data_IF_507977883494
#
_entry.id   IF_507977883494
#
_cell.length_a   1.000
_cell.length_b   1.000
_cell.length_c   1.000
_cell.angle_alpha   90.00
_cell.angle_beta   90.00
_cell.angle_gamma   90.00
#
_symmetry.space_group_name_H-M   'P 1'
#
loop_
_entity.id
_entity.type
_entity.pdbx_description
1 polymer ?
#
# COMPACT_ATOMS: atom_id res chain seq x y z
N UNK A 1 -3.53 0.73 24.60
CA UNK A 1 -5.04 0.90 23.63
C UNK A 1 -4.24 2.03 22.76
N UNK A 2 -3.68 2.24 21.51
CA UNK A 2 -3.24 3.24 20.61
C UNK A 2 -4.91 3.81 20.36
N UNK A 3 -5.04 5.37 20.90
CA UNK A 3 -5.96 5.56 20.78
C UNK A 3 -6.05 6.42 19.00
N UNK A 4 -6.54 6.07 18.34
CA UNK A 4 -6.76 6.49 16.68
C UNK A 4 -7.88 7.57 16.85
N UNK A 5 -8.04 8.86 16.34
CA UNK A 5 -8.58 10.02 16.65
C UNK A 5 -9.51 9.56 15.10
N UNK A 6 -9.92 8.93 14.75
CA UNK A 6 -11.37 9.17 13.48
C UNK A 6 -11.72 10.79 13.45
N UNK A 7 -11.09 10.63 11.68
CA UNK A 7 -11.30 11.56 11.65
C UNK A 7 -12.52 11.46 10.72
N UNK A 8 -13.71 12.35 11.06
CA UNK A 8 -15.24 12.36 10.54
C UNK A 8 -15.38 12.04 9.04
N UNK A 9 -15.90 10.98 8.70
CA UNK A 9 -15.75 10.15 7.24
C UNK A 9 -15.03 9.38 6.74
N UNK A 10 -13.52 8.47 7.39
CA UNK A 10 -13.15 7.57 7.45
C UNK A 10 -13.59 6.51 8.23
N UNK A 11 -13.68 5.61 7.11
CA UNK A 11 -13.67 3.89 7.54
C UNK A 11 -12.50 3.10 7.07
N UNK A 12 -12.13 2.51 8.37
CA UNK A 12 -10.82 1.38 8.40
C UNK A 12 -11.63 -0.12 8.12
N UNK A 13 -11.02 -0.46 7.63
CA UNK A 13 -11.25 -2.10 7.52
C UNK A 13 -9.79 -2.76 7.60
N UNK A 14 -9.64 -4.05 8.56
CA UNK A 14 -9.04 -4.93 8.49
C UNK A 14 -8.75 -5.80 7.48
N UNK A 15 -7.70 -5.93 6.74
CA UNK A 15 -7.40 -6.91 5.45
C UNK A 15 -6.04 -7.45 5.79
N UNK A 16 -6.48 -8.98 4.98
CA UNK A 16 -5.47 -9.84 4.84
C UNK A 16 -4.23 -9.20 4.20
N UNK A 17 -3.20 -9.51 5.00
CA UNK A 17 -1.99 -8.61 3.90
C UNK A 17 -1.28 -9.81 3.14
N UNK A 18 -1.91 -10.89 2.93
CA UNK A 18 -1.89 -11.89 1.86
C UNK A 18 -2.94 -12.62 1.45
N UNK A 19 -3.08 -12.93 0.54
CA UNK A 19 -4.84 -14.00 0.23
C UNK A 19 -5.00 -13.63 -1.23
N UNK A 20 -6.10 -13.93 -1.81
CA UNK A 20 -6.82 -13.62 -3.32
C UNK A 20 -7.06 -12.33 -3.58
N UNK A 21 -7.83 -11.53 -2.35
CA UNK A 21 -8.10 -10.55 -2.24
C UNK A 21 -7.38 -9.40 -2.95
N UNK A 22 -7.38 -8.76 -3.86
CA UNK A 22 -7.13 -7.73 -4.41
C UNK A 22 -7.80 -6.38 -3.99
N UNK A 23 -7.43 -4.93 -3.07
CA UNK A 23 -8.03 -4.46 -2.54
C UNK A 23 -7.89 -3.02 -3.89
N UNK A 24 -8.77 -3.11 -4.50
CA UNK A 24 -8.63 -1.67 -5.44
C UNK A 24 -9.40 -0.26 -5.04
N UNK A 25 -9.46 0.75 -5.49
CA UNK A 25 -9.82 1.99 -4.75
C UNK A 25 -10.99 2.00 -5.01
N UNK A 26 -11.81 1.40 -6.04
CA UNK A 26 -13.43 1.31 -6.61
C UNK A 26 -14.10 -0.26 -5.46
N UNK A 27 -13.33 -0.97 -4.79
CA UNK A 27 -13.57 -1.98 -4.40
C UNK A 27 -13.03 -2.43 -2.91
N UNK A 28 -13.73 -3.63 -2.27
CA UNK A 28 -13.21 -4.34 -0.84
C UNK A 28 -12.80 -5.77 -1.06
N UNK A 29 -12.11 -6.01 -0.68
CA UNK A 29 -12.11 -7.88 -0.33
C UNK A 29 -13.48 -8.34 0.57
N UNK A 30 -13.84 -9.41 0.25
CA UNK A 30 -15.02 -10.28 0.94
C UNK A 30 -14.71 -10.46 2.59
N UNK A 31 -13.41 -10.64 2.48
CA UNK A 31 -12.86 -10.31 4.36
C UNK A 31 -12.61 -8.99 4.56
N UNK A 32 -12.79 -7.90 4.19
CA UNK A 32 -12.35 -7.19 4.62
C UNK A 32 -13.56 -6.90 5.96
N UNK A 33 -13.04 -6.38 7.33
CA UNK A 33 -13.40 -6.14 8.21
C UNK A 33 -13.29 -4.69 9.15
N UNK A 34 -14.69 -4.07 9.23
CA UNK A 34 -15.27 -2.78 9.09
C UNK A 34 -14.50 -2.74 10.82
N UNK A 35 -13.75 -1.85 11.44
CA UNK A 35 -12.95 -1.10 12.40
C UNK A 35 -12.27 -2.51 13.12
N UNK A 36 -12.13 -3.62 12.88
CA UNK A 36 -11.14 -4.59 13.47
C UNK A 36 -9.89 -4.36 13.17
N UNK A 37 -9.25 -5.01 14.56
CA UNK A 37 -8.01 -4.71 15.12
C UNK A 37 -7.16 -4.97 13.61
N UNK A 38 -6.00 -4.86 13.35
CA UNK A 38 -5.08 -5.79 12.42
C UNK A 38 -4.34 -6.64 13.61
N UNK A 39 -4.23 -7.85 13.74
CA UNK A 39 -4.19 -8.95 14.52
C UNK A 39 -2.83 -9.46 13.37
N UNK A 40 -1.95 -9.20 14.41
CA UNK A 40 -0.70 -10.04 13.76
C UNK A 40 -0.06 -11.25 14.39
N UNK A 41 0.13 -12.20 14.15
CA UNK A 41 0.78 -13.20 14.87
C UNK A 41 2.32 -13.86 14.23
N UNK A 42 3.45 -13.75 15.11
CA UNK A 42 4.44 -13.71 14.48
C UNK A 42 5.53 -14.73 15.74
N UNK A 43 6.15 -15.45 15.22
CA UNK A 43 6.98 -16.00 15.71
C UNK A 43 8.32 -15.18 16.38
N UNK A 44 8.99 -15.65 17.62
CA UNK A 44 10.64 -14.82 17.86
C UNK A 44 11.45 -14.52 16.61
N UNK A 45 11.56 -13.56 16.37
CA UNK A 45 12.78 -13.43 15.22
C UNK A 45 12.07 -13.37 14.09
N UNK A 46 10.29 -13.68 13.25
CA UNK A 46 10.08 -13.39 12.32
C UNK A 46 9.63 -12.43 11.69
N UNK A 47 9.50 -11.75 10.60
CA UNK A 47 8.64 -10.61 10.18
C UNK A 47 7.23 -11.21 9.42
N UNK A 48 6.12 -10.63 9.80
CA UNK A 48 4.87 -10.57 9.25
C UNK A 48 4.13 -9.21 9.18
N UNK A 49 3.50 -9.30 8.00
CA UNK A 49 2.83 -8.29 7.40
C UNK A 49 1.47 -8.15 8.27
N UNK A 50 0.78 -6.92 8.48
CA UNK A 50 -0.59 -6.60 8.46
C UNK A 50 -0.80 -5.94 7.43
N UNK A 51 -2.17 -5.75 7.48
CA UNK A 51 -2.78 -4.79 6.48
C UNK A 51 -4.09 -4.01 6.80
N UNK A 52 -4.46 -2.84 6.66
CA UNK A 52 -5.66 -2.28 6.76
C UNK A 52 -5.89 -1.22 5.60
N UNK A 53 -6.86 -0.65 4.96
CA UNK A 53 -7.47 0.29 4.65
C UNK A 53 -8.35 0.91 4.81
N UNK A 54 -7.86 2.48 4.25
CA UNK A 54 -8.92 3.63 4.95
C UNK A 54 -9.39 3.70 3.73
N UNK A 55 -11.06 4.14 4.22
CA UNK A 55 -11.85 4.50 3.09
C UNK A 55 -12.95 5.56 3.32
N UNK A 56 -12.79 6.56 2.46
CA UNK A 56 -13.77 7.81 2.23
C UNK A 56 -14.54 7.81 1.56
N UNK A 57 -15.49 8.60 1.58
CA UNK A 57 -16.26 8.72 0.44
C UNK A 57 -16.81 10.36 0.14
N UNK A 58 -15.31 11.08 0.84
CA UNK A 58 -15.03 12.30 0.51
C UNK A 58 -13.57 12.25 0.25
N UNK A 59 -13.41 13.33 -0.61
CA UNK A 59 -11.74 13.68 -0.62
C UNK A 59 -11.22 14.26 0.51
N UNK A 60 -10.34 13.61 1.28
CA UNK A 60 -9.65 13.59 2.59
C UNK A 60 -8.36 14.42 2.81
N UNK A 61 -7.50 14.31 1.44
CA UNK A 61 -6.59 15.43 1.14
C UNK A 61 -5.10 14.06 1.61
N UNK A 62 -3.98 14.33 1.81
CA UNK A 62 -2.87 14.25 2.59
C UNK A 62 -3.68 13.03 3.68
N UNK A 63 -3.20 11.69 3.63
CA UNK A 63 -3.32 11.21 5.34
C UNK A 63 -2.02 10.85 5.91
N UNK A 64 -1.14 11.54 6.73
CA UNK A 64 -0.48 10.79 8.00
C UNK A 64 -0.04 9.92 8.62
N UNK A 65 0.72 9.09 8.46
CA UNK A 65 0.43 8.01 9.42
C UNK A 65 1.59 7.52 10.05
N UNK A 66 1.10 7.50 11.57
CA UNK A 66 2.22 7.82 12.44
C UNK A 66 2.17 5.94 13.36
N UNK A 67 3.38 5.86 13.65
CA UNK A 67 3.24 4.65 14.55
C UNK A 67 3.78 4.60 15.89
N UNK A 68 3.24 4.54 16.95
CA UNK A 68 3.67 4.21 18.29
C UNK A 68 4.28 2.97 18.94
N UNK A 69 4.85 3.01 19.91
CA UNK A 69 5.23 1.86 20.63
C UNK A 69 3.78 1.02 20.98
N UNK A 70 4.01 -0.38 20.78
CA UNK A 70 3.44 -0.86 21.23
C UNK A 70 3.27 -1.84 22.85
N UNK A 71 2.37 -1.82 23.52
CA UNK A 71 2.43 -2.36 24.79
C UNK A 71 1.91 -3.64 25.11
N UNK A 72 1.86 -4.75 25.81
CA UNK A 72 1.31 -5.81 26.58
C UNK A 72 0.34 -5.59 27.71
N UNK A 73 -0.05 -6.34 28.60
CA UNK A 73 -1.18 -5.82 29.32
C UNK A 73 0.26 -6.07 30.92
N UNK A 74 1.83 -6.72 30.66
CA UNK A 74 2.27 -6.72 31.37
C UNK A 74 3.31 -5.23 31.42
N UNK A 75 3.28 -4.66 30.40
CA UNK A 75 3.76 -3.20 29.94
C UNK A 75 5.56 -3.48 29.26
N UNK A 76 5.37 -4.84 29.07
CA UNK A 76 6.28 -4.48 28.08
C UNK A 76 6.62 -3.75 26.65
N UNK A 77 6.83 -3.44 26.69
CA UNK A 77 7.14 -2.62 24.69
C UNK A 77 8.02 -3.12 23.80
N UNK A 78 7.31 -3.26 22.55
CA UNK A 78 7.57 -3.61 21.17
C UNK A 78 7.72 -1.67 20.52
N UNK A 79 9.09 -1.85 20.59
CA UNK A 79 9.38 -0.36 20.04
C UNK A 79 8.55 -0.27 18.46
N UNK A 80 8.34 1.40 18.67
CA UNK A 80 7.74 1.61 17.12
C UNK A 80 9.02 1.74 15.84
N UNK A 81 10.59 1.48 16.07
CA UNK A 81 10.89 1.46 15.18
C UNK A 81 11.28 0.20 14.59
N UNK A 82 10.48 -1.25 15.31
CA UNK A 82 10.72 -2.30 14.93
C UNK A 82 9.08 -2.58 13.68
N UNK A 83 8.09 -1.39 13.69
CA UNK A 83 7.47 -1.47 12.93
C UNK A 83 7.74 -0.77 11.75
N UNK A 84 7.49 -1.51 10.20
CA UNK A 84 8.04 -0.80 8.94
C UNK A 84 6.19 -0.59 8.59
N UNK A 85 6.24 0.76 8.27
CA UNK A 85 4.64 1.12 8.05
C UNK A 85 4.81 1.60 6.36
N UNK A 86 4.02 0.95 5.21
CA UNK A 86 4.48 0.90 4.45
C UNK A 86 2.83 1.51 3.48
N UNK A 87 2.49 1.93 2.64
CA UNK A 87 1.71 2.07 1.54
C UNK A 87 1.63 1.56 0.22
N UNK A 88 0.18 0.91 0.10
CA UNK A 88 0.24 -0.06 -0.98
C UNK A 88 -0.23 0.58 -2.02
N UNK A 89 1.17 1.09 -2.86
CA UNK A 89 0.65 1.66 -4.30
C UNK A 89 -0.27 0.78 -5.06
N UNK A 90 -1.12 1.30 -6.06
CA UNK A 90 -1.97 0.76 -6.88
C UNK A 90 -1.24 1.80 -8.40
N UNK A 91 -1.16 0.44 -9.08
CA UNK A 91 -0.31 0.93 -10.04
C UNK A 91 -0.62 -0.29 -11.37
N UNK A 92 -0.34 0.46 -12.61
CA UNK A 92 -0.06 -0.28 -13.69
C UNK A 92 0.37 -1.56 -14.09
N UNK A 93 -0.15 -2.31 -13.64
CA UNK A 93 0.73 -3.58 -14.44
C UNK A 93 0.43 -4.06 -15.94
N UNK A 94 1.75 -5.14 -16.92
CA UNK A 94 1.05 -5.38 -17.78
C UNK A 94 0.99 -7.38 -16.65
N UNK A 95 -0.35 -7.58 -17.53
CA UNK A 95 -1.32 -8.55 -16.90
C UNK A 95 -0.19 -10.20 -17.39
N UNK A 96 0.65 -9.92 -18.28
CA UNK A 96 1.90 -10.87 -19.02
C UNK A 96 3.14 -11.21 -18.28
N UNK A 97 3.22 -10.16 -17.47
CA UNK A 97 5.02 -9.86 -16.80
C UNK A 97 5.43 -11.17 -16.61
N UNK A 98 4.61 -11.89 -15.50
CA UNK A 98 4.71 -13.12 -14.83
C UNK A 98 4.60 -14.57 -15.46
N UNK A 99 3.66 -14.57 -16.61
CA UNK A 99 3.31 -16.04 -17.62
C UNK A 99 3.29 -15.56 -19.13
N UNK A 100 4.38 -16.09 -19.88
CA UNK A 100 4.10 -16.26 -20.95
C UNK A 100 3.08 -17.14 -21.40
N UNK A 101 2.24 -17.67 -20.85
CA UNK A 101 1.03 -18.62 -21.20
C UNK A 101 -0.81 -17.04 -21.55
N UNK A 102 -0.89 -16.46 -20.65
CA UNK A 102 -1.44 -15.98 -20.78
C UNK A 102 -1.29 -14.16 -21.63
N UNK A 103 -1.56 -14.63 -23.00
CA UNK A 103 -1.39 -13.00 -23.91
C UNK A 103 -2.53 -12.06 -23.68
N UNK A 104 -2.33 -11.22 -22.78
CA UNK A 104 -3.72 -10.48 -22.12
C UNK A 104 -2.69 -9.29 -22.30
N UNK A 105 -2.69 -8.44 -23.27
CA UNK A 105 -2.14 -7.06 -23.54
C UNK A 105 -2.40 -5.98 -22.53
N UNK A 106 -3.54 -5.68 -21.68
CA UNK A 106 -4.34 -4.64 -21.25
C UNK A 106 -3.49 -4.60 -19.95
N UNK A 107 -3.31 -3.39 -19.96
CA UNK A 107 -2.40 -3.00 -18.68
C UNK A 107 -4.00 -3.13 -16.88
N UNK A 108 -3.56 -3.74 -15.92
CA UNK A 108 -4.10 -3.60 -14.96
C UNK A 108 -3.61 -3.01 -13.79
N UNK A 109 -4.49 -2.13 -13.34
CA UNK A 109 -4.22 -1.99 -11.68
C UNK A 109 -3.92 -2.72 -10.78
N UNK A 110 -2.87 -3.01 -10.17
CA UNK A 110 -2.31 -3.95 -9.14
C UNK A 110 -1.89 -3.39 -8.12
N UNK A 111 -2.43 -3.75 -6.67
CA UNK A 111 -1.96 -2.85 -5.50
C UNK A 111 -0.63 -4.10 -4.75
N UNK A 112 0.12 -3.92 -5.65
CA UNK A 112 1.54 -4.55 -5.29
C UNK A 112 2.48 -3.79 -4.79
N UNK A 113 2.57 -2.93 -4.95
CA UNK A 113 4.13 -1.63 -4.61
C UNK A 113 4.11 -1.45 -3.40
N UNK A 114 5.15 -1.55 -2.33
CA UNK A 114 5.08 -0.96 -1.25
C UNK A 114 6.13 0.07 -1.22
N UNK A 115 5.63 1.27 -0.71
CA UNK A 115 6.23 2.48 -0.41
C UNK A 115 6.36 3.46 0.91
N UNK A 116 7.59 3.87 1.17
CA UNK A 116 7.40 4.26 2.22
C UNK A 116 7.02 5.94 1.80
N UNK A 117 7.02 6.57 0.64
CA UNK A 117 6.59 7.52 0.65
C UNK A 117 6.02 7.31 -1.08
N UNK A 118 4.96 7.65 -1.14
CA UNK A 118 4.04 7.25 -2.44
C UNK A 118 4.23 8.15 -2.95
N UNK A 119 4.16 9.68 -3.15
CA UNK A 119 4.70 10.51 -4.17
C UNK A 119 5.84 10.27 -5.04
N UNK A 120 6.54 9.25 -4.85
CA UNK A 120 7.63 8.62 -5.95
C UNK A 120 6.90 7.47 -6.97
N UNK A 121 6.03 7.27 -7.44
CA UNK A 121 5.05 6.92 -8.07
C UNK A 121 4.01 7.79 -8.13
N UNK A 122 3.40 8.48 -9.03
CA UNK A 122 2.47 9.11 -10.25
C UNK A 122 1.72 7.78 -10.93
N UNK A 123 0.45 7.99 -10.77
CA UNK A 123 -0.48 7.30 -11.31
C UNK A 123 -1.47 8.16 -12.43
N UNK A 124 -1.31 7.74 -13.38
CA UNK A 124 -2.23 8.21 -14.55
C UNK A 124 -3.55 7.90 -14.86
N UNK A 125 -4.50 7.60 -14.35
CA UNK A 125 -5.64 6.53 -14.45
C UNK A 125 -6.23 7.14 -16.36
N UNK A 126 -6.24 8.15 -17.11
CA UNK A 126 -6.46 8.49 -18.07
C UNK A 126 -5.88 7.79 -18.84
N UNK A 127 -4.53 8.11 -18.57
CA UNK A 127 -3.64 7.52 -19.93
C UNK A 127 -2.85 5.88 -19.77
N UNK A 128 -3.54 5.65 -18.62
CA UNK A 128 -2.94 4.06 -18.26
C UNK A 128 -1.67 3.52 -17.97
N UNK A 129 -1.07 5.03 -17.02
CA UNK A 129 0.02 4.84 -17.19
C UNK A 129 1.06 5.37 -15.86
N UNK A 130 2.04 4.76 -15.62
CA UNK A 130 2.93 5.10 -14.60
C UNK A 130 4.02 5.92 -14.60
N UNK A 131 4.50 7.10 -13.66
CA UNK A 131 5.26 7.70 -13.90
C UNK A 131 6.55 7.42 -12.58
N UNK A 132 7.64 7.47 -12.33
CA UNK A 132 8.31 7.63 -11.23
C UNK A 132 8.64 9.34 -11.03
N UNK A 133 8.79 9.87 -10.26
CA UNK A 133 9.59 10.92 -9.72
C UNK A 133 10.55 11.04 -9.26
N UNK A 134 11.78 11.18 -9.31
CA UNK A 134 13.21 11.54 -9.22
C UNK A 134 14.03 13.13 -8.71
N UNK A 135 13.66 12.97 -7.32
CA UNK A 135 14.12 14.33 -6.86
C UNK A 135 15.51 14.30 -6.92
N UNK A 136 16.53 15.08 -7.46
CA UNK A 136 17.65 15.12 -7.75
C UNK A 136 18.23 16.14 -6.50
N UNK A 137 19.71 15.90 -6.21
CA UNK A 137 20.30 16.32 -5.27
C UNK A 137 20.32 17.73 -5.07
N UNK A 138 19.61 18.41 -6.33
CA UNK A 138 19.20 19.99 -6.16
C UNK A 138 18.05 20.35 -6.24
N UNK A 139 17.52 19.10 -5.52
CA UNK A 139 15.78 19.55 -5.59
C UNK A 139 15.10 19.58 -6.89
N UNK A 140 15.63 19.40 -7.45
CA UNK A 140 14.68 19.93 -8.70
C UNK A 140 13.83 17.88 -8.97
N UNK A 141 12.44 18.18 -9.23
CA UNK A 141 11.74 16.42 -9.69
C UNK A 141 11.45 16.43 -11.42
N UNK A 142 11.90 15.52 -11.19
CA UNK A 142 11.68 14.70 -13.04
C UNK A 142 10.52 13.73 -12.92
N UNK A 143 10.17 13.64 -14.12
CA UNK A 143 8.88 12.38 -13.93
C UNK A 143 9.50 12.04 -15.32
N UNK A 144 9.47 10.44 -15.04
CA UNK A 144 10.01 9.32 -15.91
C UNK A 144 8.75 8.44 -16.29
N UNK A 145 8.12 8.20 -17.65
CA UNK A 145 7.68 7.51 -17.90
C UNK A 145 8.21 5.63 -17.54
N UNK A 146 7.21 4.74 -17.03
CA UNK A 146 7.45 3.40 -16.44
C UNK A 146 6.79 2.94 -17.80
N UNK A 147 7.16 2.43 -18.74
CA UNK A 147 6.60 1.08 -19.74
C UNK A 147 6.77 -0.33 -19.29
N UNK A 148 5.22 -0.22 -18.56
CA UNK A 148 5.30 -1.75 -18.28
C UNK A 148 5.90 -2.85 -19.24
N UNK A 149 6.13 -2.62 -20.44
CA UNK A 149 6.24 -3.40 -21.47
C UNK A 149 7.78 -3.71 -22.20
N UNK A 150 8.32 -3.22 -21.48
CA UNK A 150 9.52 -3.18 -21.48
C UNK A 150 9.79 -3.72 -20.45
N UNK A 151 10.86 -5.43 -20.64
CA UNK A 151 11.66 -6.01 -19.94
C UNK A 151 13.01 -4.98 -19.23
N UNK A 152 13.11 -4.26 -18.14
CA UNK A 152 14.36 -4.02 -18.34
C UNK A 152 15.50 -5.34 -18.16
N UNK A 153 16.08 -4.13 -18.95
CA UNK A 153 17.70 -4.72 -19.10
C UNK A 153 18.61 -4.41 -18.33
N UNK A 154 18.95 -4.78 -17.22
CA UNK A 154 19.95 -5.10 -16.03
C UNK A 154 21.22 -5.53 -16.81
#
# INVERSE_FOLDING_TARGET
>A
MTSMLLLAGIVRFAVPATGEGQVLPDSLPRDAVKDAPCAIVAAKGEYEGGSFVLRSDEDVGKVDMKVGDLKNENGDIFPANELDLTTVKVWYQNSNAWTSYFQDPRLKLCPELLLHDEDLIRVDTAKEANYARITSADGKTAEWWLNPDRKSVV
#
